data_IF_095738596376
#
_entry.id   IF_095738596376
#
_cell.length_a   1.000
_cell.length_b   1.000
_cell.length_c   1.000
_cell.angle_alpha   90.00
_cell.angle_beta   90.00
_cell.angle_gamma   90.00
#
_symmetry.space_group_name_H-M   'P 1'
#
loop_
_entity.id
_entity.type
_entity.pdbx_description
1 polymer ?
#
# COMPACT_ATOMS: atom_id res chain seq x y z
N UNK A 1 2.78 -29.24 22.64
CA UNK A 1 2.10 -27.91 22.15
C UNK A 1 3.05 -27.30 23.66
N UNK A 2 3.54 -25.84 22.75
CA UNK A 2 4.05 -24.77 23.90
C UNK A 2 2.65 -24.48 24.90
N UNK A 3 2.96 -24.55 26.04
CA UNK A 3 2.44 -23.23 26.44
C UNK A 3 2.24 -21.77 26.41
N UNK A 4 0.85 -21.61 26.37
CA UNK A 4 0.45 -20.16 26.06
C UNK A 4 1.25 -18.91 26.22
N UNK A 5 1.53 -19.35 27.82
CA UNK A 5 2.23 -19.03 28.94
C UNK A 5 3.77 -18.54 28.37
N UNK A 6 4.47 -19.49 27.76
CA UNK A 6 5.49 -19.35 27.05
C UNK A 6 5.81 -18.50 26.07
N UNK A 7 4.83 -19.03 25.55
CA UNK A 7 4.71 -18.70 24.21
C UNK A 7 4.63 -16.46 23.90
N UNK A 8 3.77 -16.19 24.90
CA UNK A 8 3.98 -14.91 24.98
C UNK A 8 5.24 -13.97 26.02
N UNK A 9 6.03 -14.98 26.55
CA UNK A 9 7.36 -14.70 27.26
C UNK A 9 8.48 -14.17 26.09
N UNK A 10 8.08 -15.34 25.19
CA UNK A 10 9.18 -14.70 23.87
C UNK A 10 8.66 -14.42 22.60
N UNK A 11 7.50 -13.72 22.78
CA UNK A 11 6.71 -12.95 21.79
C UNK A 11 5.98 -11.99 22.57
N UNK A 12 6.80 -10.75 23.04
CA UNK A 12 6.58 -9.96 23.67
C UNK A 12 5.55 -8.82 22.96
N UNK A 13 5.33 -8.78 21.45
CA UNK A 13 4.99 -7.93 20.11
C UNK A 13 3.81 -8.45 20.07
N UNK A 14 2.92 -9.75 20.61
CA UNK A 14 2.14 -10.93 20.27
C UNK A 14 1.97 -10.88 18.61
N UNK A 15 3.50 -10.87 17.96
CA UNK A 15 3.19 -11.67 16.54
C UNK A 15 2.28 -12.77 16.24
N UNK A 16 2.15 -13.71 17.44
CA UNK A 16 1.44 -15.08 16.81
C UNK A 16 -0.22 -14.61 16.72
N UNK A 17 -0.34 -13.86 17.66
CA UNK A 17 -2.20 -13.56 17.26
C UNK A 17 -1.94 -12.44 16.61
N UNK A 18 -1.35 -11.63 15.92
CA UNK A 18 -1.31 -10.64 14.66
C UNK A 18 -1.22 -11.38 13.03
N UNK A 19 -0.45 -12.68 13.49
CA UNK A 19 -0.58 -13.62 12.23
C UNK A 19 -2.13 -14.09 12.59
N UNK A 20 -2.30 -15.34 13.39
CA UNK A 20 -3.69 -15.60 13.61
C UNK A 20 -4.57 -14.73 12.97
N UNK A 21 -5.22 -13.26 13.10
CA UNK A 21 -5.79 -12.58 13.05
C UNK A 21 -5.87 -12.33 11.26
N UNK A 22 -5.24 -12.77 10.63
CA UNK A 22 -5.10 -12.41 8.98
C UNK A 22 -6.27 -12.57 8.29
N UNK A 23 -7.25 -13.75 8.69
CA UNK A 23 -8.65 -13.77 7.89
C UNK A 23 -9.63 -12.63 8.48
N UNK A 24 -9.60 -12.15 9.54
CA UNK A 24 -10.40 -10.76 10.21
C UNK A 24 -9.49 -10.20 9.40
N UNK A 25 -8.34 -9.34 9.81
CA UNK A 25 -8.19 -8.61 8.96
C UNK A 25 -8.02 -8.23 7.30
N UNK A 26 -7.82 -9.35 6.60
CA UNK A 26 -8.38 -9.03 5.47
C UNK A 26 -9.78 -8.75 4.82
N UNK A 27 -10.97 -9.73 5.87
CA UNK A 27 -11.93 -9.36 5.72
C UNK A 27 -12.20 -8.18 5.44
N UNK A 28 -12.09 -7.34 7.11
CA UNK A 28 -11.74 -6.15 7.30
C UNK A 28 -11.46 -5.07 5.99
N UNK A 29 -10.25 -5.40 5.61
CA UNK A 29 -9.95 -4.32 4.96
C UNK A 29 -10.75 -4.41 3.22
N UNK A 30 -11.25 -5.54 2.67
CA UNK A 30 -12.13 -5.61 1.61
C UNK A 30 -13.40 -5.04 2.04
N UNK A 31 -14.15 -5.23 3.16
CA UNK A 31 -15.20 -3.99 3.50
C UNK A 31 -14.82 -2.92 3.76
N UNK A 32 -14.09 -2.22 4.11
CA UNK A 32 -13.60 -1.23 4.25
C UNK A 32 -13.43 -0.57 2.84
N UNK A 33 -12.54 -1.21 1.52
CA UNK A 33 -12.51 -0.98 0.26
C UNK A 33 -13.85 -0.83 -0.81
N UNK A 34 -14.66 -2.09 -0.09
CA UNK A 34 -15.63 -2.02 -1.06
C UNK A 34 -16.74 -0.72 -0.29
N UNK A 35 -16.82 -0.35 0.55
CA UNK A 35 -17.50 1.15 1.28
C UNK A 35 -17.30 2.56 0.83
N UNK A 36 -16.14 2.44 -0.28
CA UNK A 36 -14.78 3.37 -0.47
C UNK A 36 -15.41 3.58 -2.06
N UNK A 37 -15.83 4.93 -2.98
CA UNK A 37 -15.43 5.24 -3.95
C UNK A 37 -14.44 5.76 -4.35
N UNK A 38 -13.40 5.89 -4.98
CA UNK A 38 -12.49 6.40 -5.75
C UNK A 38 -12.25 6.31 -7.32
N UNK A 39 -12.66 7.59 -7.29
CA UNK A 39 -12.84 8.28 -9.15
C UNK A 39 -11.15 7.77 -9.79
N UNK A 40 -11.03 6.97 -10.67
CA UNK A 40 -9.65 6.58 -11.27
C UNK A 40 -9.83 7.16 -13.20
N UNK A 41 -10.97 7.62 -13.08
CA UNK A 41 -11.42 7.88 -14.31
C UNK A 41 -10.20 8.29 -15.60
N UNK A 42 -10.07 7.91 -16.25
CA UNK A 42 -8.76 8.19 -17.36
C UNK A 42 -7.48 8.52 -17.23
N UNK A 43 -7.16 7.24 -15.81
CA UNK A 43 -5.56 7.15 -15.77
C UNK A 43 -4.88 6.64 -16.59
N UNK A 44 -4.04 7.04 -16.96
CA UNK A 44 -3.15 6.28 -18.19
C UNK A 44 -2.14 5.40 -16.85
N UNK A 45 -1.36 5.65 -15.81
CA UNK A 45 -0.71 4.77 -15.41
C UNK A 45 -0.90 4.75 -13.88
N UNK A 46 -0.60 3.75 -13.37
CA UNK A 46 -0.58 3.46 -11.83
C UNK A 46 1.08 3.74 -10.94
N UNK A 47 1.27 4.19 -10.18
CA UNK A 47 2.31 4.05 -9.13
C UNK A 47 2.23 3.63 -7.93
N UNK A 48 2.56 2.65 -6.99
CA UNK A 48 2.56 2.55 -5.87
C UNK A 48 3.72 2.44 -5.37
N UNK A 49 3.69 3.59 -4.55
CA UNK A 49 4.43 3.91 -2.98
C UNK A 49 4.65 3.32 -2.06
N UNK A 50 5.74 3.01 -1.46
CA UNK A 50 6.02 2.44 0.03
C UNK A 50 7.27 1.44 0.37
N UNK A 51 7.07 1.62 1.67
CA UNK A 51 8.61 0.67 2.01
C UNK A 51 8.27 -1.12 2.50
N UNK A 52 9.16 -1.46 2.45
CA UNK A 52 8.91 -2.65 3.03
C UNK A 52 7.69 -3.67 2.73
N UNK A 53 7.24 -4.05 3.90
CA UNK A 53 5.55 -4.78 3.92
C UNK A 53 4.82 -4.43 2.56
N UNK A 54 4.33 -2.68 2.59
CA UNK A 54 4.01 -1.97 1.83
C UNK A 54 4.38 -2.34 0.23
N UNK A 55 5.57 -2.03 0.29
CA UNK A 55 6.11 -2.07 -0.76
C UNK A 55 5.97 -3.92 -1.73
N UNK A 56 5.84 -4.59 -0.57
CA UNK A 56 5.78 -6.19 -0.82
C UNK A 56 4.26 -6.61 -1.74
N UNK A 57 3.22 -5.94 -0.99
CA UNK A 57 1.93 -5.60 -1.06
C UNK A 57 1.69 -5.51 -2.17
N UNK A 58 2.59 -4.12 -2.94
CA UNK A 58 2.35 -3.60 -4.16
C UNK A 58 3.12 -4.37 -5.11
N UNK A 59 4.01 -4.92 -5.14
CA UNK A 59 4.67 -6.35 -5.88
C UNK A 59 3.21 -7.19 -6.45
N UNK A 60 3.32 -7.64 -5.45
CA UNK A 60 2.06 -8.95 -5.05
C UNK A 60 0.56 -8.35 -6.29
N UNK A 61 0.39 -6.77 -5.85
CA UNK A 61 -0.66 -6.63 -6.90
C UNK A 61 -0.60 -6.02 -8.39
N UNK A 62 0.69 -5.63 -8.23
CA UNK A 62 0.79 -5.61 -9.75
C UNK A 62 0.98 -6.75 -10.43
N UNK A 63 1.52 -8.27 -10.05
CA UNK A 63 1.52 -9.37 -10.67
C UNK A 63 0.49 -9.57 -10.55
N UNK A 64 -0.18 -9.59 -9.86
CA UNK A 64 -2.07 -9.98 -10.10
C UNK A 64 -2.64 -9.46 -11.41
N UNK A 65 -1.98 -7.95 -11.32
CA UNK A 65 -3.04 -7.29 -12.04
C UNK A 65 -2.57 -7.01 -13.79
N UNK A 66 -1.20 -7.84 -13.78
CA UNK A 66 -0.18 -7.83 -15.21
C UNK A 66 -1.17 -8.22 -16.40
N UNK A 67 -2.28 -9.49 -16.10
CA UNK A 67 -2.64 -10.03 -17.39
C UNK A 67 -4.26 -9.52 -17.12
N UNK A 68 -4.72 -8.74 -16.21
CA UNK A 68 -6.05 -8.06 -16.00
C UNK A 68 -6.41 -6.63 -16.01
N UNK A 69 -5.37 -6.06 -16.32
CA UNK A 69 -5.22 -4.25 -16.91
C UNK A 69 -4.49 -4.20 -17.71
N UNK A 70 -4.83 -2.94 -18.51
CA UNK A 70 -4.58 -2.53 -19.53
C UNK A 70 -3.68 -1.16 -19.14
N UNK A 71 -3.82 -0.66 -17.53
CA UNK A 71 -3.09 0.47 -17.29
C UNK A 71 -1.63 -0.11 -16.95
N UNK A 72 -0.24 0.14 -16.86
CA UNK A 72 1.40 0.49 -16.85
C UNK A 72 0.80 0.37 -15.00
N UNK A 73 1.72 -0.05 -14.48
CA UNK A 73 1.55 -0.40 -12.88
C UNK A 73 3.46 -0.53 -12.54
N UNK A 74 3.59 0.29 -11.55
CA UNK A 74 4.93 0.31 -11.23
C UNK A 74 5.23 0.27 -9.48
N UNK A 75 5.75 0.02 -9.09
CA UNK A 75 5.99 -0.23 -7.51
C UNK A 75 7.46 1.71 -7.19
N UNK A 76 7.30 2.16 -6.74
CA UNK A 76 8.09 2.69 -6.17
C UNK A 76 8.68 2.93 -4.99
N UNK A 77 9.70 2.45 -4.41
CA UNK A 77 10.22 2.04 -3.61
C UNK A 77 11.53 3.17 -2.88
N UNK A 78 11.08 4.31 -3.77
CA UNK A 78 12.06 5.43 -3.34
C UNK A 78 11.02 7.06 -3.35
N UNK A 79 12.25 8.12 -3.59
CA UNK A 79 11.89 9.46 -2.92
C UNK A 79 11.24 10.07 -4.28
N UNK A 80 10.61 9.62 -5.11
CA UNK A 80 9.81 10.26 -6.35
C UNK A 80 9.39 9.11 -7.35
N UNK A 81 8.23 10.02 -7.80
CA UNK A 81 7.58 9.23 -8.86
C UNK A 81 8.67 9.10 -10.04
N UNK A 82 8.88 8.68 -11.13
CA UNK A 82 9.49 8.72 -12.53
C UNK A 82 8.92 9.67 -13.08
N UNK A 83 10.19 10.48 -13.68
CA UNK A 83 10.54 11.44 -14.38
C UNK A 83 9.28 11.91 -15.64
N UNK A 84 8.66 10.90 -15.36
CA UNK A 84 7.74 9.95 -16.75
C UNK A 84 6.73 10.72 -16.48
N UNK A 85 5.89 10.61 -15.04
CA UNK A 85 4.81 11.10 -14.42
C UNK A 85 4.59 12.35 -14.99
N UNK A 86 2.77 12.19 -14.80
CA UNK A 86 1.77 13.20 -15.85
C UNK A 86 0.65 13.51 -14.55
N UNK A 87 0.00 14.49 -14.76
CA UNK A 87 -1.41 14.02 -14.59
C UNK A 87 -2.38 13.37 -14.42
N UNK A 88 -1.95 12.75 -15.57
CA UNK A 88 -3.26 11.84 -15.75
C UNK A 88 -2.57 10.20 -15.06
N UNK A 89 -1.43 10.28 -14.68
CA UNK A 89 -1.30 9.43 -13.32
C UNK A 89 -2.12 9.30 -12.14
N UNK A 90 -1.66 8.24 -11.36
CA UNK A 90 -2.35 8.05 -10.15
C UNK A 90 -1.16 7.79 -9.27
N UNK A 91 -1.09 8.18 -8.07
CA UNK A 91 0.00 7.33 -7.14
C UNK A 91 -1.11 7.24 -6.05
N UNK A 92 -0.58 5.60 -5.50
CA UNK A 92 -1.11 5.06 -4.94
C UNK A 92 -0.30 4.91 -3.44
N UNK A 93 0.05 5.60 -2.46
CA UNK A 93 0.84 5.43 -0.85
C UNK A 93 0.11 4.63 0.22
N UNK A 94 1.28 3.83 0.18
CA UNK A 94 0.65 2.70 0.90
C UNK A 94 1.68 2.40 2.10
N UNK A 95 1.34 2.92 3.47
CA UNK A 95 2.06 3.20 4.25
C UNK A 95 1.18 2.68 6.16
N UNK A 96 1.92 1.68 6.72
CA UNK A 96 1.17 1.32 7.65
C UNK A 96 1.50 2.64 8.71
N UNK A 97 2.52 3.57 8.96
CA UNK A 97 2.28 4.41 9.83
C UNK A 97 2.27 5.64 9.68
N UNK A 98 2.06 5.61 8.09
CA UNK A 98 1.31 7.03 7.59
C UNK A 98 2.91 7.98 7.18
N UNK A 99 4.00 8.02 8.37
CA UNK A 99 4.55 9.01 8.24
C UNK A 99 6.00 8.09 7.57
N UNK A 100 6.14 7.36 6.42
CA UNK A 100 7.46 6.80 5.78
C UNK A 100 7.56 8.03 5.17
N UNK A 101 9.13 8.28 5.47
CA UNK A 101 9.69 9.60 4.49
C UNK A 101 9.76 9.29 2.93
N UNK A 102 10.00 8.12 2.62
CA UNK A 102 10.31 7.87 1.36
C UNK A 102 8.43 8.14 0.75
N UNK A 103 7.55 7.40 1.26
CA UNK A 103 6.19 7.30 0.96
C UNK A 103 5.82 8.59 0.42
N UNK A 104 6.20 9.82 1.23
CA UNK A 104 5.33 11.34 1.82
C UNK A 104 6.21 11.62 1.33
N UNK A 105 7.69 11.29 0.46
CA UNK A 105 8.47 12.26 -0.41
C UNK A 105 8.16 11.84 -2.08
N UNK A 106 7.51 10.68 -1.92
CA UNK A 106 6.72 10.23 -3.09
C UNK A 106 5.22 11.18 -3.65
N UNK A 107 5.29 11.50 -2.74
CA UNK A 107 3.77 11.69 -2.71
C UNK A 107 4.23 13.49 -3.28
N UNK A 108 4.54 14.18 -2.19
CA UNK A 108 4.75 15.45 -2.55
C UNK A 108 5.46 15.83 -4.31
N UNK A 109 6.44 14.73 -4.77
CA UNK A 109 6.44 14.56 -5.67
C UNK A 109 5.63 14.11 -7.29
N UNK A 110 4.62 13.21 -6.71
CA UNK A 110 3.49 13.03 -7.35
C UNK A 110 2.54 14.47 -7.87
N UNK A 111 2.23 14.72 -6.48
CA UNK A 111 1.49 16.14 -6.46
C UNK A 111 2.13 17.42 -6.70
N UNK A 112 3.52 17.79 -7.20
CA UNK A 112 3.98 18.65 -8.39
C UNK A 112 4.01 18.53 -9.40
N UNK A 113 3.72 17.25 -9.74
CA UNK A 113 3.58 16.80 -11.43
C UNK A 113 2.15 16.70 -11.60
N UNK A 114 1.44 16.97 -10.75
CA UNK A 114 -0.16 16.91 -10.86
C UNK A 114 -0.86 15.45 -10.65
N UNK A 115 -0.05 14.80 -10.67
CA UNK A 115 -0.71 13.60 -10.61
C UNK A 115 -2.12 13.46 -9.11
N UNK A 116 -2.75 12.20 -9.54
CA UNK A 116 -4.04 12.13 -8.01
C UNK A 116 -3.38 11.06 -7.48
N UNK A 117 -3.54 11.40 -6.20
CA UNK A 117 -3.23 10.84 -4.68
C UNK A 117 -3.88 10.06 -3.97
N UNK A 118 -4.02 8.89 -3.99
CA UNK A 118 -4.97 8.24 -3.09
C UNK A 118 -3.69 7.31 -1.83
N UNK A 119 -4.53 7.45 -0.93
CA UNK A 119 -3.24 6.81 0.91
C UNK A 119 -4.24 6.03 1.35
N UNK A 120 -3.54 4.66 1.33
CA UNK A 120 -3.76 3.86 2.47
C UNK A 120 -3.60 3.99 3.52
N UNK A 121 -3.35 3.71 5.02
CA UNK A 121 -2.65 4.04 5.70
C UNK A 121 -3.44 3.27 7.07
N UNK A 122 -3.48 2.99 8.40
CA UNK A 122 -3.64 2.24 9.49
C UNK A 122 -3.74 3.73 10.79
N UNK A 123 -3.82 5.38 9.92
CA UNK A 123 -4.05 6.34 10.86
C UNK A 123 -2.89 7.23 10.52
N UNK A 124 -2.46 7.75 10.05
CA UNK A 124 -1.37 8.68 9.58
C UNK A 124 -1.67 9.05 7.91
#
# INVERSE_FOLDING_TARGET
MLEPEAIRRVDPSGMIDIVASLPEALLEGYRTAEAQRVEVDGATRVFLAGMGGSAIAGDIFVSWAADRSKLGMEVVRGYAVPPSATKEDVLIAVSYSGDTEETLSAVASAEAKGCRVIGITSGG
#
